data_IF_957212980539
#
_entry.id   IF_957212980539
#
_cell.length_a   1.000
_cell.length_b   1.000
_cell.length_c   1.000
_cell.angle_alpha   90.00
_cell.angle_beta   90.00
_cell.angle_gamma   90.00
#
_symmetry.space_group_name_H-M   'P 1'
#
loop_
_entity.id
_entity.type
_entity.pdbx_description
1 polymer ?
#
# COMPACT_ATOMS: atom_id res chain seq x y z
N UNK A 1 35.41 13.75 58.82
CA UNK A 1 34.80 12.48 58.27
C UNK A 1 33.68 12.05 58.16
N UNK A 2 32.36 11.77 57.21
CA UNK A 2 32.80 11.60 56.16
C UNK A 2 31.85 9.72 56.52
N UNK A 3 30.30 10.25 56.16
CA UNK A 3 29.02 9.26 56.30
C UNK A 3 29.23 7.87 55.41
N UNK A 4 28.80 6.98 56.59
CA UNK A 4 28.48 5.70 56.03
C UNK A 4 26.73 5.65 55.73
N UNK A 5 26.62 5.38 54.78
CA UNK A 5 25.62 5.03 53.57
C UNK A 5 24.69 3.25 54.30
N UNK A 6 23.39 3.70 53.98
CA UNK A 6 22.00 2.59 54.74
C UNK A 6 22.08 1.68 53.51
N UNK A 7 21.56 0.60 53.73
CA UNK A 7 20.87 -0.71 53.52
C UNK A 7 19.43 -0.29 53.14
N UNK A 8 18.97 -1.14 51.64
CA UNK A 8 17.91 -2.15 52.52
C UNK A 8 17.90 -3.19 51.38
N UNK A 9 17.62 -4.31 51.96
CA UNK A 9 17.29 -5.82 51.81
C UNK A 9 15.50 -5.99 51.23
N UNK A 10 15.01 -6.60 50.26
CA UNK A 10 14.36 -6.89 49.50
C UNK A 10 14.06 -7.96 48.56
N UNK A 11 13.74 -9.54 47.98
CA UNK A 11 12.94 -10.01 48.21
C UNK A 11 13.56 -11.16 47.13
N UNK A 12 12.53 -12.38 47.20
CA UNK A 12 13.06 -13.49 46.72
C UNK A 12 12.18 -13.46 45.07
N UNK A 13 13.62 -14.60 44.15
CA UNK A 13 12.47 -14.54 42.27
C UNK A 13 11.48 -15.51 42.72
N UNK A 14 10.53 -15.60 41.23
CA UNK A 14 10.04 -16.81 40.89
C UNK A 14 10.00 -16.65 39.27
N UNK A 15 10.11 -17.68 38.27
CA UNK A 15 9.80 -18.26 37.24
C UNK A 15 9.42 -17.61 36.16
N UNK A 16 10.91 -17.38 35.41
CA UNK A 16 10.29 -17.90 33.96
C UNK A 16 8.85 -17.53 33.14
N UNK A 17 8.82 -16.68 31.65
CA UNK A 17 8.79 -17.31 30.85
C UNK A 17 9.10 -16.14 29.63
N UNK A 18 10.00 -16.91 28.99
CA UNK A 18 10.42 -16.97 27.25
C UNK A 18 9.38 -16.72 26.69
N UNK A 19 8.75 -15.14 26.35
CA UNK A 19 8.22 -15.29 25.04
C UNK A 19 8.71 -14.78 23.51
N UNK A 20 9.50 -16.13 22.65
CA UNK A 20 9.72 -15.62 21.86
C UNK A 20 9.29 -15.20 20.74
N UNK A 21 9.97 -14.17 20.08
CA UNK A 21 9.19 -13.63 18.81
C UNK A 21 10.44 -13.05 18.02
N UNK A 22 11.70 -14.13 17.92
CA UNK A 22 12.61 -13.89 17.18
C UNK A 22 12.07 -13.97 16.01
N UNK A 23 11.15 -13.64 14.97
CA UNK A 23 10.69 -13.93 13.39
C UNK A 23 11.28 -12.33 12.97
N UNK A 24 12.54 -12.41 11.93
CA UNK A 24 12.54 -13.47 10.80
C UNK A 24 14.43 -12.77 10.50
N UNK A 25 14.97 -13.43 10.90
CA UNK A 25 16.56 -13.25 10.62
C UNK A 25 17.22 -14.74 9.92
N UNK A 26 16.76 -14.94 9.05
CA UNK A 26 17.03 -16.05 8.35
C UNK A 26 16.44 -16.34 6.69
N UNK A 27 16.45 -15.50 6.41
CA UNK A 27 16.44 -15.81 5.01
C UNK A 27 16.97 -14.26 3.92
N UNK A 28 18.41 -13.65 4.17
CA UNK A 28 18.26 -12.33 3.78
C UNK A 28 19.49 -12.71 2.39
N UNK A 29 20.18 -13.35 2.67
CA UNK A 29 21.59 -13.29 1.25
C UNK A 29 21.05 -13.64 0.32
N UNK A 30 20.14 -14.03 -0.16
CA UNK A 30 19.43 -14.36 -1.34
C UNK A 30 18.25 -12.81 -2.09
N UNK A 31 18.05 -11.70 -1.52
CA UNK A 31 17.15 -10.52 -1.16
C UNK A 31 18.51 -8.68 -1.22
N UNK A 32 19.44 -9.16 -0.85
CA UNK A 32 20.34 -8.36 -0.62
C UNK A 32 20.69 -7.22 -1.69
N UNK A 33 20.47 -7.84 -2.87
CA UNK A 33 20.30 -6.60 -4.17
C UNK A 33 19.00 -6.42 -4.42
N UNK A 34 17.62 -6.72 -4.12
CA UNK A 34 16.67 -5.88 -3.73
C UNK A 34 16.54 -5.09 -3.01
N UNK A 35 17.16 -4.98 -1.96
CA UNK A 35 17.41 -3.83 -0.63
C UNK A 35 18.19 -2.94 -1.39
N UNK A 36 19.11 -2.98 -2.22
CA UNK A 36 19.99 -1.89 -3.36
C UNK A 36 19.06 -1.18 -4.22
N UNK A 37 17.70 -1.50 -4.27
CA UNK A 37 16.57 -0.60 -5.36
C UNK A 37 15.98 -0.27 -4.92
N UNK A 38 15.69 -0.01 -3.59
CA UNK A 38 14.95 1.53 -2.91
C UNK A 38 15.46 2.53 -3.27
N UNK A 39 14.28 3.56 -3.46
CA UNK A 39 14.73 4.33 -3.94
C UNK A 39 14.75 5.67 -2.61
N UNK A 40 15.07 6.44 -2.38
CA UNK A 40 15.50 7.39 -0.97
C UNK A 40 14.51 7.99 -0.56
N UNK A 41 13.43 8.20 -1.26
CA UNK A 41 12.71 8.79 -0.97
C UNK A 41 11.16 8.24 -1.06
N UNK A 42 11.33 6.66 -0.77
CA UNK A 42 10.39 5.97 -1.05
C UNK A 42 9.55 5.84 0.57
N UNK A 43 8.45 6.14 0.77
CA UNK A 43 7.51 5.67 1.62
C UNK A 43 7.85 3.95 2.33
N UNK A 44 8.04 3.59 3.63
CA UNK A 44 8.22 2.66 4.27
C UNK A 44 7.05 1.23 3.47
N UNK A 45 6.02 2.02 3.75
CA UNK A 45 5.29 0.98 3.64
C UNK A 45 5.15 0.72 1.61
N UNK A 46 5.51 1.55 0.88
CA UNK A 46 5.57 1.57 -0.81
C UNK A 46 6.71 0.45 -1.07
N UNK A 47 7.90 0.76 -0.14
CA UNK A 47 8.54 -0.27 -0.28
C UNK A 47 8.87 -1.84 0.01
N UNK A 48 8.28 -2.12 1.41
CA UNK A 48 7.57 -2.86 1.65
C UNK A 48 6.91 -4.48 0.92
N UNK A 49 6.13 -3.40 0.14
CA UNK A 49 4.94 -4.12 -1.30
C UNK A 49 5.86 -4.33 -2.63
N UNK A 50 6.58 -3.32 -2.97
CA UNK A 50 7.50 -2.97 -3.99
C UNK A 50 8.82 -4.26 -4.28
N UNK A 51 9.08 -4.16 -2.65
CA UNK A 51 10.24 -5.67 -2.69
C UNK A 51 9.59 -7.20 -2.64
N UNK A 52 8.49 -7.27 -1.83
CA UNK A 52 7.36 -8.33 -2.21
C UNK A 52 7.54 -9.03 -3.68
N UNK A 53 6.95 -7.65 -4.42
CA UNK A 53 6.78 -7.88 -5.58
C UNK A 53 8.18 -8.39 -6.46
N UNK A 54 9.50 -7.60 -6.33
CA UNK A 54 10.42 -8.42 -7.13
C UNK A 54 11.37 -9.48 -6.27
N UNK A 55 10.79 -9.71 -5.59
CA UNK A 55 11.24 -11.03 -4.89
C UNK A 55 10.25 -12.07 -5.27
N UNK A 56 9.42 -12.05 -5.82
CA UNK A 56 8.23 -12.92 -6.12
C UNK A 56 8.83 -13.10 -8.27
N UNK A 57 8.86 -11.79 -8.12
CA UNK A 57 9.18 -11.73 -10.04
C UNK A 57 10.36 -12.01 -10.39
N UNK A 58 11.75 -12.22 -9.67
CA UNK A 58 13.02 -12.31 -9.70
C UNK A 58 12.97 -14.06 -10.21
N UNK A 59 12.16 -15.28 -9.45
CA UNK A 59 12.21 -16.34 -9.67
C UNK A 59 12.44 -16.82 -11.87
N UNK A 60 14.23 -17.37 -11.54
CA UNK A 60 14.79 -17.76 -12.74
C UNK A 60 15.34 -16.50 -13.37
N UNK A 61 15.26 -15.34 -12.84
CA UNK A 61 16.42 -14.09 -13.56
C UNK A 61 17.88 -14.00 -12.87
N UNK A 62 18.43 -13.80 -14.27
CA UNK A 62 19.88 -13.59 -14.01
C UNK A 62 19.96 -12.25 -13.20
N UNK A 63 20.09 -12.20 -12.30
CA UNK A 63 20.13 -11.08 -11.05
C UNK A 63 21.51 -10.37 -11.47
N UNK A 64 22.43 -11.10 -11.42
CA UNK A 64 24.13 -11.29 -11.79
C UNK A 64 24.28 -10.21 -12.55
N UNK A 65 23.69 -10.33 -14.05
CA UNK A 65 23.22 -9.12 -14.78
C UNK A 65 24.77 -9.28 -15.83
N UNK A 66 25.23 -10.86 -16.22
CA UNK A 66 26.64 -10.58 -16.72
C UNK A 66 26.31 -10.20 -18.11
N UNK A 67 25.23 -10.68 -18.70
CA UNK A 67 25.38 -10.12 -20.36
C UNK A 67 24.53 -9.03 -20.32
N UNK A 68 24.00 -7.71 -21.40
CA UNK A 68 23.37 -6.89 -21.88
C UNK A 68 21.99 -7.18 -21.70
N UNK A 69 21.24 -8.61 -22.00
CA UNK A 69 19.81 -8.81 -22.14
C UNK A 69 19.82 -9.47 -20.64
N UNK A 70 20.23 -10.07 -19.83
CA UNK A 70 20.08 -10.38 -18.14
C UNK A 70 19.97 -8.83 -17.46
N UNK A 71 20.74 -7.95 -17.90
CA UNK A 71 20.55 -6.27 -17.35
C UNK A 71 19.07 -5.33 -18.04
N UNK A 72 19.10 -5.91 -19.23
CA UNK A 72 18.08 -5.29 -19.82
C UNK A 72 16.51 -5.61 -18.84
N UNK A 73 16.93 -7.40 -19.04
CA UNK A 73 15.62 -7.85 -18.00
C UNK A 73 15.25 -7.34 -16.42
N UNK A 74 16.29 -7.42 -15.84
CA UNK A 74 15.98 -6.66 -14.39
C UNK A 74 15.62 -5.34 -14.90
N UNK A 75 15.89 -4.06 -15.28
CA UNK A 75 15.94 -3.23 -15.41
C UNK A 75 14.71 -3.10 -15.85
N UNK A 76 13.62 -4.25 -16.58
CA UNK A 76 12.00 -3.73 -16.71
C UNK A 76 11.02 -4.77 -15.80
N UNK A 77 11.85 -5.32 -14.98
CA UNK A 77 11.58 -6.10 -13.70
C UNK A 77 10.72 -4.93 -12.52
N UNK A 78 11.98 -3.98 -12.31
CA UNK A 78 12.43 -3.00 -11.73
C UNK A 78 11.18 -1.51 -12.55
N UNK A 79 11.31 -1.67 -13.51
CA UNK A 79 10.34 -0.36 -14.08
C UNK A 79 8.61 -0.66 -13.49
N UNK A 80 8.45 -2.45 -13.97
CA UNK A 80 7.27 -2.90 -13.71
C UNK A 80 6.92 -2.70 -12.08
N UNK A 81 7.64 -2.94 -11.10
CA UNK A 81 7.19 -2.92 -9.79
C UNK A 81 7.64 -1.44 -9.40
N UNK A 82 7.93 -0.39 -10.22
CA UNK A 82 7.62 0.87 -10.45
C UNK A 82 6.20 1.74 -10.77
N UNK A 83 5.82 1.13 -11.68
CA UNK A 83 4.43 1.31 -12.48
C UNK A 83 3.16 0.78 -11.23
N UNK A 84 3.68 -0.67 -11.15
CA UNK A 84 2.90 -1.36 -10.30
C UNK A 84 2.21 -0.10 -8.91
N UNK A 85 3.63 -0.07 -7.88
CA UNK A 85 3.42 0.68 -6.67
C UNK A 85 3.06 2.36 -7.26
N UNK A 86 3.53 2.90 -8.22
CA UNK A 86 2.52 4.05 -8.87
C UNK A 86 1.01 4.03 -8.82
N UNK A 87 1.05 2.75 -9.66
CA UNK A 87 -0.74 2.58 -9.99
C UNK A 87 -1.48 2.57 -8.82
N UNK A 88 -1.29 1.69 -7.69
CA UNK A 88 -1.58 1.25 -6.09
C UNK A 88 -1.86 2.94 -5.22
N UNK A 89 -0.08 2.96 -5.18
CA UNK A 89 -0.39 3.96 -3.98
C UNK A 89 -0.56 5.46 -4.79
N UNK A 90 -0.01 5.70 -5.70
CA UNK A 90 -0.14 7.15 -6.60
C UNK A 90 -1.56 7.37 -7.30
N UNK A 91 -1.88 6.43 -7.83
CA UNK A 91 -3.10 6.09 -9.03
C UNK A 91 -2.90 6.76 -10.39
N UNK A 92 -1.80 6.34 -10.64
CA UNK A 92 -0.91 6.47 -12.10
C UNK A 92 -2.16 5.83 -12.79
N UNK A 93 -2.00 6.09 -13.89
CA UNK A 93 -2.50 5.18 -14.99
C UNK A 93 -1.29 5.03 -16.73
N UNK A 94 -1.61 3.67 -17.25
CA UNK A 94 -0.70 3.77 -18.01
C UNK A 94 -1.74 2.54 -19.00
N UNK A 95 -1.16 2.46 -20.08
CA UNK A 95 -1.78 1.56 -21.13
C UNK A 95 -2.12 0.36 -20.70
N UNK A 96 -3.17 -0.05 -21.09
CA UNK A 96 -4.35 -1.13 -20.43
C UNK A 96 -3.51 -2.94 -20.97
N UNK A 97 -2.63 -2.46 -21.87
CA UNK A 97 -1.34 -3.73 -22.00
C UNK A 97 -0.35 -3.75 -20.71
N UNK A 98 0.04 -2.43 -20.39
CA UNK A 98 0.75 -2.67 -19.17
C UNK A 98 0.33 -3.30 -17.72
N UNK A 99 -1.01 -2.21 -17.66
CA UNK A 99 -1.80 -2.67 -16.82
C UNK A 99 -2.14 -4.18 -16.50
N UNK A 100 -2.43 -4.51 -17.42
CA UNK A 100 -2.80 -6.32 -16.97
C UNK A 100 -1.85 -7.05 -17.08
N UNK A 101 -0.56 -7.05 -17.25
CA UNK A 101 0.71 -7.44 -17.37
C UNK A 101 1.41 -7.32 -15.98
N UNK A 102 1.37 -5.65 -15.25
CA UNK A 102 1.72 -5.59 -14.18
C UNK A 102 0.71 -5.91 -12.58
N UNK A 103 -0.47 -6.23 -13.38
CA UNK A 103 -1.50 -6.75 -12.33
C UNK A 103 -1.40 -8.48 -12.48
N UNK A 104 -0.79 -9.02 -13.33
CA UNK A 104 -1.15 -10.08 -13.14
C UNK A 104 0.51 -10.83 -12.60
N UNK A 105 1.55 -10.15 -12.61
CA UNK A 105 2.96 -10.38 -11.51
C UNK A 105 2.66 -10.16 -10.27
N UNK A 106 1.70 -9.33 -10.12
CA UNK A 106 0.99 -9.00 -8.55
C UNK A 106 0.41 -9.66 -7.81
N UNK A 107 -0.33 -11.09 -8.46
CA UNK A 107 -1.36 -11.92 -8.16
C UNK A 107 -0.43 -12.66 -6.73
N UNK A 108 -1.11 -12.53 -5.65
CA UNK A 108 -1.02 -12.92 -4.38
C UNK A 108 -0.42 -11.86 -3.33
N UNK A 109 -0.17 -10.65 -3.97
CA UNK A 109 0.29 -9.55 -2.90
C UNK A 109 -0.99 -8.74 -2.65
N UNK A 110 -0.73 -8.90 -1.63
CA UNK A 110 -2.33 -8.15 -0.69
C UNK A 110 -1.68 -6.65 -0.01
N UNK A 111 -2.52 -5.57 -1.14
CA UNK A 111 -1.78 -4.13 0.24
C UNK A 111 -3.24 -4.12 1.02
N UNK A 112 -3.08 -3.78 2.24
CA UNK A 112 -3.60 -3.44 2.94
C UNK A 112 -3.69 -1.70 3.08
N UNK A 113 -4.66 -1.22 3.15
CA UNK A 113 -4.34 0.01 3.40
C UNK A 113 -4.18 1.05 2.20
N UNK A 114 -4.85 0.32 1.17
CA UNK A 114 -4.32 1.10 -0.29
C UNK A 114 -4.99 2.48 -0.12
N UNK A 115 -4.84 3.52 -0.83
CA UNK A 115 -5.43 4.87 -1.10
C UNK A 115 -6.30 4.96 -2.06
N UNK A 116 -7.67 5.36 -1.71
CA UNK A 116 -8.57 5.09 -2.48
C UNK A 116 -9.04 6.36 -3.87
N UNK A 117 -8.20 6.12 -5.11
CA UNK A 117 -7.76 6.92 -5.82
C UNK A 117 -8.98 7.08 -6.81
N UNK A 118 -9.72 8.53 -6.75
CA UNK A 118 -11.10 8.89 -7.08
C UNK A 118 -10.75 9.89 -8.44
N UNK A 119 -10.84 10.21 -9.55
CA UNK A 119 -10.72 10.43 -10.73
C UNK A 119 -11.64 11.82 -10.50
N UNK A 120 -10.64 12.93 -10.86
CA UNK A 120 -11.43 14.54 -10.99
C UNK A 120 -12.98 13.91 -11.60
N UNK A 121 -12.93 13.39 -12.81
CA UNK A 121 -14.36 13.13 -13.46
C UNK A 121 -15.07 12.88 -12.95
N UNK A 122 -14.76 11.94 -12.24
CA UNK A 122 -16.05 10.70 -11.32
C UNK A 122 -16.09 11.69 -9.69
N UNK A 123 -15.77 12.89 -9.47
CA UNK A 123 -15.79 13.71 -8.42
C UNK A 123 -16.57 15.00 -8.90
N UNK A 124 -16.69 15.56 -10.69
CA UNK A 124 -17.37 16.05 -11.28
C UNK A 124 -18.15 15.24 -11.26
N UNK A 125 -18.84 14.50 -12.22
CA UNK A 125 -20.03 13.82 -12.28
C UNK A 125 -20.41 13.31 -10.61
N UNK A 126 -20.45 12.96 -9.82
CA UNK A 126 -20.71 12.86 -8.28
C UNK A 126 -21.69 14.11 -7.67
N UNK A 127 -20.53 15.09 -7.75
CA UNK A 127 -21.53 16.43 -7.89
C UNK A 127 -22.35 17.28 -8.32
N UNK A 128 -22.16 16.86 -9.59
CA UNK A 128 -23.35 16.85 -10.64
C UNK A 128 -24.75 15.79 -10.45
N UNK A 129 -24.27 14.79 -10.30
CA UNK A 129 -25.51 14.07 -9.72
C UNK A 129 -26.18 14.71 -8.53
N UNK A 130 -25.78 14.97 -7.25
CA UNK A 130 -26.11 15.22 -6.09
C UNK A 130 -27.06 16.79 -6.02
N UNK A 131 -26.48 17.45 -7.18
CA UNK A 131 -26.84 19.04 -7.72
C UNK A 131 -28.12 18.35 -8.17
N UNK A 132 -27.96 17.56 -8.77
CA UNK A 132 -29.28 17.33 -10.18
C UNK A 132 -30.46 16.83 -8.88
N UNK A 133 -30.17 15.68 -8.31
CA UNK A 133 -30.55 15.04 -6.94
C UNK A 133 -31.44 15.97 -5.73
N UNK A 134 -30.99 17.31 -5.65
CA UNK A 134 -30.93 18.10 -4.96
C UNK A 134 -32.50 18.80 -5.68
N UNK A 135 -32.22 19.22 -6.73
CA UNK A 135 -32.69 19.95 -7.66
C UNK A 135 -34.05 19.69 -7.36
N UNK A 136 -34.55 17.62 -8.10
CA UNK A 136 -35.66 16.94 -8.47
C UNK A 136 -36.42 16.68 -7.00
N UNK A 137 -35.81 16.78 -5.50
CA UNK A 137 -36.23 16.42 -4.34
C UNK A 137 -36.68 18.45 -4.07
N UNK A 138 -36.25 19.38 -4.15
CA UNK A 138 -36.54 20.48 -4.09
C UNK A 138 -37.82 20.88 -4.37
N UNK A 139 -38.23 20.34 -6.03
CA UNK A 139 -38.92 20.81 -6.91
C UNK A 139 -40.58 20.04 -6.29
N UNK A 140 -40.11 18.63 -5.82
CA UNK A 140 -40.90 17.68 -5.75
C UNK A 140 -41.43 18.33 -4.56
N UNK A 141 -41.17 18.57 -3.54
CA UNK A 141 -41.21 19.18 -2.16
C UNK A 141 -42.16 20.34 -2.08
N UNK A 142 -41.84 21.27 -3.26
CA UNK A 142 -42.50 22.84 -3.20
C UNK A 142 -43.79 22.22 -4.56
N UNK A 143 -43.86 20.82 -4.59
CA UNK A 143 -45.14 20.46 -5.56
C UNK A 143 -46.06 20.03 -4.28
N UNK A 144 -45.48 19.16 -3.45
CA UNK A 144 -46.53 18.65 -2.29
C UNK A 144 -47.00 19.71 -1.41
N UNK A 145 -46.15 20.78 -1.67
CA UNK A 145 -46.63 21.84 -0.40
C UNK A 145 -47.28 22.66 -0.79
N UNK A 146 -47.70 22.86 -2.43
CA UNK A 146 -48.74 23.52 -3.19
C UNK A 146 -49.89 22.67 -3.65
N UNK A 147 -49.90 21.57 -2.72
CA UNK A 147 -51.25 20.60 -3.14
C UNK A 147 -52.43 20.73 -2.48
N UNK A 148 -53.59 21.43 -2.88
CA UNK A 148 -54.51 21.13 -1.65
C UNK A 148 -54.94 20.54 -1.43
N UNK A 149 -54.95 19.58 0.13
CA UNK A 149 -55.89 18.89 0.39
C UNK A 149 -56.92 18.64 -0.34
N UNK A 150 -57.51 17.61 -1.28
CA UNK A 150 -58.76 17.47 -1.51
C UNK A 150 -59.21 17.00 -0.11
N UNK A 151 -60.04 17.72 0.26
CA UNK A 151 -61.27 17.92 1.30
C UNK A 151 -62.17 16.81 1.14
N UNK A 152 -62.28 16.00 1.22
CA UNK A 152 -63.53 14.81 0.76
C UNK A 152 -64.79 15.21 1.97
#
# INVERSE_FOLDING_TARGET
>A
MGRREVAPVAGPAAASSQGNEKAGEASDAGVDWVEKLRDECEPEQHWQYRREFLIRNAEGLPVDGKDDADRAELRRLVSFSRVWANHVFLGCRYSPQVMEKVMDMAVGITVTNAPTHTLRDELVAKKVLARSKLLVLTSHLKLIMKSPRRQS
#
